data_IF_042711811504
#
_entry.id   IF_042711811504
#
_cell.length_a   1.000
_cell.length_b   1.000
_cell.length_c   1.000
_cell.angle_alpha   90.00
_cell.angle_beta   90.00
_cell.angle_gamma   90.00
#
_symmetry.space_group_name_H-M   'P 1'
#
loop_
_entity.id
_entity.type
_entity.pdbx_description
1 polymer ?
#
# COMPACT_ATOMS: atom_id res chain seq x y z
N UNK A 1 0.45 -20.69 5.85
CA UNK A 1 1.55 -20.22 6.83
C UNK A 1 1.53 -18.66 5.81
N UNK A 2 1.95 -17.80 6.28
CA UNK A 2 1.99 -16.59 5.44
C UNK A 2 3.56 -15.88 5.17
N UNK A 3 3.27 -15.54 4.71
CA UNK A 3 4.92 -14.80 3.73
C UNK A 3 5.28 -13.55 3.47
N UNK A 4 5.91 -12.62 3.99
CA UNK A 4 5.59 -11.16 3.10
C UNK A 4 6.80 -11.08 2.61
N UNK A 5 7.31 -10.40 1.82
CA UNK A 5 8.52 -9.84 1.01
C UNK A 5 8.51 -8.86 -0.03
N UNK A 6 9.70 -8.89 -0.31
CA UNK A 6 9.79 -7.54 -1.80
C UNK A 6 8.94 -8.60 -2.92
N UNK A 7 8.50 -8.03 -3.86
CA UNK A 7 7.77 -8.83 -5.57
C UNK A 7 9.24 -8.61 -6.01
N UNK A 8 9.28 -9.96 -6.82
CA UNK A 8 10.32 -10.22 -7.97
C UNK A 8 9.26 -10.42 -9.29
N UNK A 9 9.95 -10.32 -10.10
CA UNK A 9 9.07 -10.26 -11.59
C UNK A 9 8.24 -11.53 -11.75
N UNK A 10 8.70 -12.41 -11.21
CA UNK A 10 7.78 -13.78 -11.45
C UNK A 10 6.64 -13.51 -10.36
N UNK A 11 6.31 -12.64 -9.70
CA UNK A 11 5.02 -12.37 -8.85
C UNK A 11 4.09 -11.41 -9.63
N UNK A 12 4.48 -11.22 -10.75
CA UNK A 12 3.36 -10.00 -11.40
C UNK A 12 2.06 -10.68 -12.00
N UNK A 13 2.07 -12.00 -12.30
CA UNK A 13 0.97 -12.70 -12.68
C UNK A 13 0.09 -12.80 -11.64
N UNK A 14 0.72 -13.72 -10.41
CA UNK A 14 0.09 -13.47 -9.17
C UNK A 14 -0.73 -12.44 -8.72
N UNK A 15 -0.08 -11.17 -8.85
CA UNK A 15 -0.73 -10.05 -8.05
C UNK A 15 -1.57 -9.74 -8.87
N UNK A 16 -1.65 -9.45 -10.57
CA UNK A 16 -2.38 -9.25 -11.40
C UNK A 16 -3.72 -10.09 -11.02
N UNK A 17 -3.87 -11.55 -10.75
CA UNK A 17 -5.07 -11.65 -10.15
C UNK A 17 -5.07 -11.66 -8.65
N UNK A 18 -4.83 -11.06 -7.96
CA UNK A 18 -5.48 -10.42 -6.61
C UNK A 18 -5.93 -9.01 -7.23
N UNK A 19 -5.56 -7.91 -8.60
CA UNK A 19 -5.80 -6.93 -8.46
C UNK A 19 -7.48 -7.58 -9.34
N UNK A 20 -7.56 -8.33 -10.30
CA UNK A 20 -9.01 -8.73 -10.44
C UNK A 20 -10.27 -9.42 -9.66
N UNK A 21 -9.76 -9.46 -8.67
CA UNK A 21 -10.52 -9.20 -7.34
C UNK A 21 -11.03 -7.93 -6.46
N UNK A 22 -10.47 -7.12 -6.23
CA UNK A 22 -10.30 -6.22 -5.68
C UNK A 22 -10.23 -4.32 -6.75
N UNK A 23 -11.34 -3.79 -5.76
CA UNK A 23 -11.35 -2.37 -6.79
C UNK A 23 -9.79 -1.30 -6.41
N UNK A 24 -8.85 -1.64 -6.76
CA UNK A 24 -7.17 -1.07 -6.07
C UNK A 24 -6.81 -0.17 -7.43
N UNK A 25 -6.78 -0.91 -8.62
CA UNK A 25 -6.39 -0.12 -9.63
C UNK A 25 -6.38 -1.27 -10.66
N UNK A 26 -6.77 -1.16 -12.08
CA UNK A 26 -6.77 -1.72 -12.97
C UNK A 26 -5.45 -2.96 -12.92
N UNK A 27 -5.73 -4.25 -13.56
CA UNK A 27 -4.42 -5.23 -13.66
C UNK A 27 -3.56 -4.55 -14.94
N UNK A 28 -3.97 -4.29 -16.01
CA UNK A 28 -3.40 -3.69 -16.71
C UNK A 28 -2.20 -2.77 -16.33
N UNK A 29 -2.30 -1.99 -15.60
CA UNK A 29 -1.31 -0.90 -15.13
C UNK A 29 -0.51 -1.02 -14.05
N UNK A 30 -0.41 -2.45 -13.79
CA UNK A 30 0.80 -2.91 -12.97
C UNK A 30 2.27 -2.70 -13.81
N UNK A 31 1.89 -3.22 -14.69
CA UNK A 31 3.69 -3.35 -15.37
C UNK A 31 4.21 -2.22 -15.74
N UNK A 32 3.54 -0.85 -15.87
CA UNK A 32 4.08 0.22 -15.66
C UNK A 32 3.93 1.06 -14.64
N UNK A 33 3.21 0.82 -13.47
CA UNK A 33 3.27 0.84 -12.12
C UNK A 33 4.97 0.93 -11.63
N UNK A 34 5.04 -0.76 -11.70
CA UNK A 34 5.97 -1.27 -11.57
C UNK A 34 7.32 -1.35 -12.01
N UNK A 35 7.60 -0.58 -13.56
CA UNK A 35 8.78 -0.90 -14.19
C UNK A 35 10.00 -0.23 -13.93
N UNK A 36 9.40 0.72 -13.01
CA UNK A 36 11.02 1.65 -12.26
C UNK A 36 11.33 0.44 -11.19
N UNK A 37 10.69 0.22 -10.38
CA UNK A 37 10.97 -0.75 -9.39
C UNK A 37 11.87 -1.71 -10.22
N UNK A 38 11.15 -2.37 -10.77
CA UNK A 38 11.91 -3.58 -11.71
C UNK A 38 12.92 -3.32 -12.54
N UNK A 39 12.97 -2.63 -13.08
CA UNK A 39 14.09 -1.99 -14.12
C UNK A 39 15.38 -1.36 -13.31
N UNK A 40 15.83 -0.68 -12.52
CA UNK A 40 16.60 0.47 -11.98
C UNK A 40 16.77 0.17 -10.36
N UNK A 41 17.85 -0.57 -10.49
CA UNK A 41 18.46 -1.04 -8.94
C UNK A 41 19.16 0.18 -8.35
N UNK A 42 18.64 1.51 -8.33
CA UNK A 42 18.87 2.31 -7.50
C UNK A 42 17.66 2.80 -7.08
N UNK A 43 16.28 2.44 -7.94
CA UNK A 43 15.32 3.27 -7.14
C UNK A 43 15.05 2.45 -5.69
N UNK A 44 14.13 3.94 -4.93
CA UNK A 44 13.70 4.32 -3.47
C UNK A 44 12.19 3.54 -3.37
N UNK A 45 11.69 3.10 -4.96
CA UNK A 45 10.34 2.17 -4.21
C UNK A 45 10.39 1.18 -3.99
N UNK A 46 9.77 0.82 -3.29
CA UNK A 46 9.65 -0.50 -2.76
C UNK A 46 7.58 -1.33 -3.46
N UNK A 47 8.00 -2.58 -3.72
CA UNK A 47 6.83 -3.59 -3.82
C UNK A 47 6.89 -4.39 -2.95
N UNK A 48 5.88 -4.79 -2.15
CA UNK A 48 5.94 -6.00 -1.30
C UNK A 48 4.71 -6.87 -1.81
N UNK A 49 4.88 -8.38 -1.20
CA UNK A 49 3.40 -8.96 -1.58
C UNK A 49 3.20 -10.11 -0.13
N UNK A 50 2.32 -10.24 -0.16
CA UNK A 50 1.78 -11.59 1.12
C UNK A 50 1.48 -12.84 0.40
N UNK A 51 1.88 -13.90 0.74
CA UNK A 51 1.93 -15.15 -0.01
C UNK A 51 1.58 -16.13 1.43
N UNK A 52 0.28 -16.48 1.06
CA UNK A 52 -0.60 -17.60 1.81
C UNK A 52 -0.33 -19.39 1.23
N UNK A 53 0.21 -20.03 1.51
CA UNK A 53 0.25 -21.28 1.44
C UNK A 53 0.48 -21.51 -0.22
N UNK A 54 2.04 -20.65 -0.41
CA UNK A 54 2.18 -20.40 -1.73
C UNK A 54 1.76 -19.87 -2.42
N UNK A 55 0.77 -19.22 -2.50
CA UNK A 55 -0.15 -18.05 -3.53
C UNK A 55 0.04 -17.13 -2.78
N UNK A 56 0.01 -15.75 -3.86
CA UNK A 56 -0.18 -14.74 -3.60
C UNK A 56 -1.40 -14.25 -3.36
N UNK A 57 -1.77 -13.53 -2.34
CA UNK A 57 -2.86 -12.62 -1.97
C UNK A 57 -2.47 -11.40 -1.81
N UNK A 58 -1.79 -10.47 -1.83
CA UNK A 58 -1.39 -9.27 -0.65
C UNK A 58 -0.52 -8.56 -1.91
N UNK A 59 -0.63 -6.74 -1.99
CA UNK A 59 -0.04 -6.24 -2.46
C UNK A 59 0.37 -4.61 -2.09
N UNK A 60 1.37 -4.57 -1.76
CA UNK A 60 1.75 -3.12 -1.13
C UNK A 60 2.74 -2.55 -1.67
N UNK A 61 1.85 -1.22 -2.33
CA UNK A 61 3.43 -0.04 -2.98
C UNK A 61 3.35 1.18 -2.62
N UNK A 62 5.17 1.22 -1.58
CA UNK A 62 5.10 2.55 -1.24
C UNK A 62 6.65 3.30 -2.16
N UNK A 63 6.91 4.64 -2.34
CA UNK A 63 8.19 5.07 -2.38
C UNK A 63 7.85 6.51 -1.55
N UNK A 64 8.88 6.82 -1.63
CA UNK A 64 9.61 8.50 -0.60
C UNK A 64 8.88 9.26 -1.48
N UNK A 65 8.54 10.15 -0.53
CA UNK A 65 7.82 11.74 -0.99
C UNK A 65 8.88 12.77 -1.32
N UNK A 66 8.47 13.29 -2.74
CA UNK A 66 9.82 14.12 -2.73
C UNK A 66 10.33 15.26 -2.17
N UNK A 67 11.32 15.67 -2.12
CA UNK A 67 11.96 16.88 -0.99
C UNK A 67 11.28 17.05 -0.12
N UNK A 68 11.72 15.81 1.01
CA UNK A 68 11.34 15.24 2.00
C UNK A 68 12.54 14.64 2.65
N UNK A 69 12.94 14.71 3.85
CA UNK A 69 13.71 13.88 4.72
C UNK A 69 13.40 13.05 5.27
N UNK A 70 13.30 11.64 4.32
CA UNK A 70 12.93 10.01 4.46
C UNK A 70 11.33 9.96 4.90
N UNK A 71 10.52 10.80 4.45
CA UNK A 71 9.11 10.52 4.47
C UNK A 71 8.85 9.13 3.36
N UNK A 72 8.21 8.55 3.30
CA UNK A 72 7.37 7.39 2.71
C UNK A 72 5.55 7.66 2.77
N UNK A 73 5.30 7.26 1.42
CA UNK A 73 4.08 7.21 1.24
C UNK A 73 3.79 6.19 0.87
N UNK A 74 2.58 5.67 1.48
CA UNK A 74 2.04 4.12 0.79
C UNK A 74 0.85 4.21 -0.12
N UNK A 75 1.37 4.41 -1.87
CA UNK A 75 0.35 4.37 -2.66
C UNK A 75 -0.82 3.49 -2.62
N UNK A 76 -0.47 2.27 -2.06
CA UNK A 76 -1.44 1.08 -2.89
C UNK A 76 -1.41 -0.04 -1.83
N UNK A 77 -1.96 -0.56 -1.00
CA UNK A 77 -2.16 -1.73 -0.12
C UNK A 77 -3.71 -2.27 -0.86
N UNK A 78 -3.77 -3.74 -1.02
CA UNK A 78 -4.30 -4.43 -1.50
C UNK A 78 -4.59 -6.04 -0.55
N UNK A 79 -5.41 -7.06 -0.48
CA UNK A 79 -5.49 -7.86 -0.27
C UNK A 79 -6.84 -8.89 -0.89
N UNK A 80 -6.93 -10.10 -1.24
CA UNK A 80 -7.55 -10.45 -1.94
C UNK A 80 -9.26 -10.74 -1.65
N UNK A 81 -10.39 -10.46 -2.15
CA UNK A 81 -11.40 -9.68 -1.62
C UNK A 81 -11.71 -11.13 -0.94
N UNK A 82 -11.98 -12.73 -1.08
CA UNK A 82 -11.92 -13.97 0.19
C UNK A 82 -10.76 -13.51 1.12
N UNK A 83 -10.03 -12.60 1.37
CA UNK A 83 -9.35 -13.07 2.30
C UNK A 83 -8.89 -11.87 3.42
N UNK A 84 -9.95 -10.89 2.44
CA UNK A 84 -10.20 -9.45 3.49
C UNK A 84 -10.83 -9.68 4.91
N UNK A 85 -10.62 -8.73 6.18
CA UNK A 85 -11.01 -9.17 7.57
C UNK A 85 -10.42 -10.06 8.06
N UNK A 86 -9.27 -10.72 7.77
CA UNK A 86 -8.50 -12.08 8.01
C UNK A 86 -7.36 -11.54 9.09
N UNK A 87 -6.89 -10.26 8.79
CA UNK A 87 -5.75 -9.77 9.44
C UNK A 87 -4.54 -10.02 8.48
N UNK A 88 -4.44 -9.81 7.33
CA UNK A 88 -3.49 -9.85 6.37
C UNK A 88 -3.28 -8.59 6.14
N UNK A 89 -3.89 -7.66 5.74
CA UNK A 89 -3.76 -6.05 5.82
C UNK A 89 -2.62 -5.60 6.93
N UNK A 90 -3.56 -5.86 8.19
CA UNK A 90 -2.50 -5.68 9.27
C UNK A 90 -1.12 -6.14 9.58
N UNK A 91 -1.05 -7.38 8.98
CA UNK A 91 0.22 -8.19 9.21
C UNK A 91 1.35 -7.43 7.69
N UNK A 92 0.67 -7.11 7.14
CA UNK A 92 1.12 -6.38 5.66
C UNK A 92 1.89 -5.15 6.43
N UNK A 93 1.00 -4.08 7.07
CA UNK A 93 1.54 -2.78 7.18
C UNK A 93 2.59 -3.09 8.40
N UNK A 94 2.33 -3.72 9.23
CA UNK A 94 3.69 -4.49 10.16
C UNK A 94 4.63 -4.47 9.95
N UNK A 95 4.54 -5.18 8.66
CA UNK A 95 5.92 -5.79 7.99
C UNK A 95 6.56 -4.39 7.13
N UNK A 96 5.50 -3.61 6.68
CA UNK A 96 6.22 -2.68 5.53
C UNK A 96 7.02 -1.86 6.73
N UNK A 97 6.08 -1.35 7.74
CA UNK A 97 6.39 -0.42 8.55
C UNK A 97 7.70 -0.58 9.22
N UNK A 98 7.74 -1.53 9.84
CA UNK A 98 8.93 -2.23 10.01
C UNK A 98 10.56 -2.51 9.20
N UNK A 99 10.43 -2.68 8.12
CA UNK A 99 10.89 -2.51 7.22
C UNK A 99 11.55 -1.35 6.65
N UNK A 100 10.69 -0.39 6.85
CA UNK A 100 10.87 0.92 6.52
C UNK A 100 11.75 1.71 7.62
N UNK A 101 11.06 1.50 9.12
CA UNK A 101 11.74 1.70 9.94
C UNK A 101 13.35 1.26 10.02
N UNK A 102 13.82 0.04 9.74
CA UNK A 102 15.17 -0.65 9.63
C UNK A 102 16.14 -0.01 9.05
N UNK A 103 15.12 0.77 7.83
CA UNK A 103 15.84 1.49 6.90
C UNK A 103 16.10 3.13 6.87
N UNK A 104 16.03 3.34 8.22
CA UNK A 104 15.89 5.08 8.66
C UNK A 104 15.10 5.74 8.39
N UNK A 105 13.72 5.11 7.47
CA UNK A 105 13.12 5.89 7.76
C UNK A 105 11.83 6.97 8.49
N UNK A 106 11.56 8.14 8.38
CA UNK A 106 10.97 8.64 9.88
C UNK A 106 9.50 8.33 10.17
N UNK A 107 8.88 8.51 8.60
CA UNK A 107 7.65 8.51 8.53
C UNK A 107 6.92 7.83 7.57
N UNK A 108 5.71 7.34 7.74
CA UNK A 108 4.56 6.63 6.76
C UNK A 108 3.42 7.96 6.59
N UNK A 109 2.93 7.93 5.91
CA UNK A 109 2.02 8.43 5.18
C UNK A 109 0.63 7.50 3.71
N UNK A 110 -0.34 7.68 4.09
CA UNK A 110 -0.88 7.26 3.32
C UNK A 110 -2.46 7.88 3.12
N UNK A 111 -2.69 8.37 1.71
CA UNK A 111 -3.82 9.01 1.24
C UNK A 111 -4.94 7.53 0.61
N UNK A 112 -6.32 8.59 1.21
CA UNK A 112 -7.08 7.41 0.99
C UNK A 112 -8.57 8.60 0.51
N UNK A 113 -9.50 8.38 0.22
CA UNK A 113 -10.64 8.53 -0.11
C UNK A 113 -11.75 9.36 1.07
N UNK A 114 -12.44 10.41 0.84
CA UNK A 114 -13.42 10.62 2.19
C UNK A 114 -14.80 10.41 2.06
N UNK A 115 -14.99 9.56 0.97
CA UNK A 115 -16.47 9.12 0.62
C UNK A 115 -16.93 7.74 1.44
N UNK A 116 -18.01 7.50 1.40
CA UNK A 116 -18.74 6.76 2.27
C UNK A 116 -18.04 4.94 2.21
N UNK A 117 -17.22 4.76 1.13
CA UNK A 117 -17.61 3.61 0.56
C UNK A 117 -15.89 3.41 1.22
N UNK A 118 -15.05 3.93 1.11
CA UNK A 118 -14.10 4.13 2.14
C UNK A 118 -14.08 3.94 4.07
N UNK A 119 -14.78 4.33 4.58
CA UNK A 119 -15.38 4.53 5.87
C UNK A 119 -14.63 3.14 6.51
N UNK A 120 -14.50 2.11 5.98
CA UNK A 120 -13.49 0.34 6.56
C UNK A 120 -12.09 1.10 6.49
N UNK A 121 -12.03 1.21 5.12
CA UNK A 121 -10.30 1.93 5.47
C UNK A 121 -10.22 2.64 5.90
N UNK A 122 -10.41 4.15 6.21
CA UNK A 122 -9.76 4.51 6.94
C UNK A 122 -9.87 4.55 8.56
N UNK A 123 -11.08 3.45 9.08
CA UNK A 123 -11.16 3.09 10.07
C UNK A 123 -9.84 1.40 10.75
N UNK A 124 -9.63 1.54 10.03
CA UNK A 124 -8.19 0.17 9.46
C UNK A 124 -6.97 1.06 9.84
N UNK A 125 -7.25 2.43 9.07
CA UNK A 125 -5.48 2.79 9.40
C UNK A 125 -5.53 3.75 10.90
N UNK A 126 -6.73 4.62 11.26
CA UNK A 126 -6.90 4.61 12.81
C UNK A 126 -6.52 3.32 13.29
N UNK A 127 -7.11 1.91 13.25
CA UNK A 127 -7.15 1.64 14.40
C UNK A 127 -5.45 0.82 14.12
N UNK A 128 -4.88 1.14 13.12
CA UNK A 128 -3.15 0.71 13.28
C UNK A 128 -2.22 1.83 13.92
N UNK A 129 -3.00 2.58 14.80
CA UNK A 129 -2.51 4.24 15.08
C UNK A 129 -1.78 5.18 13.84
N UNK A 130 -2.36 5.39 13.09
CA UNK A 130 -2.29 6.82 12.16
C UNK A 130 -3.31 7.88 12.63
N UNK A 131 -2.16 8.69 12.27
CA UNK A 131 -3.65 10.27 12.73
C UNK A 131 -4.01 10.37 11.35
N UNK A 132 -5.14 11.22 11.57
CA UNK A 132 -5.97 11.66 10.22
C UNK A 132 -5.48 13.33 10.49
N UNK A 133 -4.39 13.40 9.46
CA UNK A 133 -3.75 14.59 9.58
C UNK A 133 -3.83 15.49 8.58
N UNK A 134 -4.60 15.20 7.79
CA UNK A 134 -4.85 16.70 6.72
C UNK A 134 -6.12 16.01 5.68
N UNK A 135 -6.58 17.22 5.23
CA UNK A 135 -7.87 16.82 4.35
C UNK A 135 -7.73 17.80 3.05
N UNK A 136 -7.41 17.41 1.78
CA UNK A 136 -7.56 17.86 0.50
C UNK A 136 -8.74 18.26 -0.02
N UNK A 137 -9.89 19.30 -0.23
CA UNK A 137 -11.11 19.10 -0.86
C UNK A 137 -11.01 19.00 -2.17
N UNK A 138 -11.87 18.01 -2.46
CA UNK A 138 -12.28 17.70 -3.87
C UNK A 138 -11.33 17.46 -4.61
N UNK A 139 -10.00 16.25 -3.99
CA UNK A 139 -8.64 16.06 -5.15
C UNK A 139 -9.04 15.16 -5.59
N UNK A 140 -9.81 14.00 -5.73
CA UNK A 140 -9.59 12.68 -6.35
C UNK A 140 -11.06 13.00 -7.64
N UNK A 141 -12.02 13.68 -6.95
CA UNK A 141 -13.45 14.69 -7.79
C UNK A 141 -13.73 15.25 -7.04
N UNK A 142 -14.96 15.96 -7.69
CA UNK A 142 -15.92 16.75 -7.08
C UNK A 142 -16.41 15.97 -5.77
N UNK A 143 -16.39 16.31 -4.19
CA UNK A 143 -17.17 15.32 -3.66
C UNK A 143 -16.49 14.58 -3.01
N UNK A 144 -14.79 14.45 -3.05
CA UNK A 144 -14.07 12.73 -3.09
C UNK A 144 -12.79 14.17 -2.57
N UNK A 145 -13.02 14.17 -1.47
CA UNK A 145 -11.64 14.88 -0.44
C UNK A 145 -10.27 13.63 -0.61
N UNK A 146 -8.95 14.08 -0.76
CA UNK A 146 -7.63 13.41 0.08
C UNK A 146 -7.98 13.05 1.31
N UNK A 147 -8.01 12.80 1.90
CA UNK A 147 -7.49 12.51 3.24
C UNK A 147 -6.43 11.90 3.78
N UNK A 148 -5.37 12.27 4.63
CA UNK A 148 -4.26 11.77 4.55
C UNK A 148 -3.88 11.38 6.01
N UNK A 149 -3.58 9.99 6.07
CA UNK A 149 -3.22 10.06 7.50
C UNK A 149 -1.54 9.69 7.78
N UNK A 150 -0.98 9.89 8.87
CA UNK A 150 0.35 9.85 9.27
C UNK A 150 0.13 8.92 10.30
N UNK A 151 1.70 8.21 10.47
CA UNK A 151 2.40 7.35 11.45
C UNK A 151 4.07 7.73 11.39
N UNK A 152 4.39 8.06 12.92
CA UNK A 152 6.13 7.86 13.28
C UNK A 152 6.32 6.74 13.03
N UNK A 153 7.18 6.07 12.30
CA UNK A 153 7.94 5.20 12.31
C UNK A 153 9.00 4.57 13.51
#
# INVERSE_FOLDING_TARGET
MTEIRKVVKNDLEGIKNVLNTIELFPPEMLDDMIAEYLNNPETEEIWFTSIQDGKICGIGYCAPEKLTDRTYNLYAIGVQNDLQGKGFGKKMMSYIEGYLRDKGNRILIVDTSSTPEFDQTRAFYQHLGYSKEATIRDFWKEGDDKVTFWKKL
#
